data_IF_293067127593
#
_entry.id   IF_293067127593
#
_cell.length_a   1.000
_cell.length_b   1.000
_cell.length_c   1.000
_cell.angle_alpha   90.00
_cell.angle_beta   90.00
_cell.angle_gamma   90.00
#
_symmetry.space_group_name_H-M   'P 1'
#
loop_
_entity.id
_entity.type
_entity.pdbx_description
1 polymer ?
#
# COMPACT_ATOMS: atom_id res chain seq x y z
N UNK A 1 -46.60 -9.63 -20.02
CA UNK A 1 -46.33 -10.62 -20.17
C UNK A 1 -45.74 -10.79 -18.26
N UNK A 2 -46.80 -11.98 -17.67
CA UNK A 2 -45.95 -11.90 -16.66
C UNK A 2 -44.34 -12.94 -16.68
N UNK A 3 -43.35 -12.40 -16.03
CA UNK A 3 -42.55 -13.01 -15.50
C UNK A 3 -42.30 -14.53 -15.15
N UNK A 4 -41.50 -15.43 -16.30
CA UNK A 4 -41.58 -16.78 -15.88
C UNK A 4 -40.98 -17.08 -14.73
N UNK A 5 -41.93 -17.66 -13.35
CA UNK A 5 -41.56 -18.27 -12.45
C UNK A 5 -39.92 -19.38 -12.05
N UNK A 6 -39.18 -18.33 -12.55
CA UNK A 6 -37.27 -19.45 -12.56
C UNK A 6 -37.25 -19.63 -10.91
N UNK A 7 -37.40 -20.93 -10.33
CA UNK A 7 -37.08 -21.62 -8.97
C UNK A 7 -35.71 -20.85 -8.48
N UNK A 8 -35.40 -20.01 -8.00
CA UNK A 8 -33.95 -19.18 -7.18
C UNK A 8 -33.51 -19.53 -5.84
N UNK A 9 -32.57 -19.92 -5.54
CA UNK A 9 -32.57 -20.13 -3.95
C UNK A 9 -31.46 -18.66 -4.13
N UNK A 10 -31.98 -17.61 -3.25
CA UNK A 10 -31.35 -16.09 -3.62
C UNK A 10 -30.76 -16.10 -1.55
N UNK A 11 -29.43 -15.56 -1.35
CA UNK A 11 -29.05 -15.23 -0.24
C UNK A 11 -27.98 -14.33 -0.42
N UNK A 12 -27.67 -13.06 0.76
CA UNK A 12 -26.53 -12.08 0.53
C UNK A 12 -26.00 -12.79 1.54
N UNK A 13 -24.64 -12.90 0.85
CA UNK A 13 -23.45 -12.78 1.90
C UNK A 13 -22.66 -11.44 2.27
N UNK A 14 -22.80 -11.14 3.33
CA UNK A 14 -22.10 -9.64 4.35
C UNK A 14 -21.00 -9.94 4.66
N UNK A 15 -19.75 -9.57 4.69
CA UNK A 15 -18.38 -9.63 4.96
C UNK A 15 -17.79 -8.19 5.97
N UNK A 16 -17.62 -8.34 6.90
CA UNK A 16 -17.12 -7.19 6.86
C UNK A 16 -15.47 -7.59 7.97
N UNK A 17 -14.51 -6.32 6.93
CA UNK A 17 -13.03 -6.44 7.09
C UNK A 17 -12.47 -5.49 7.64
N UNK A 18 -11.94 -5.03 8.93
CA UNK A 18 -11.76 -4.46 9.76
C UNK A 18 -10.45 -3.78 8.67
N UNK A 19 -10.02 -2.34 8.34
CA UNK A 19 -9.02 -1.73 7.65
C UNK A 19 -8.54 -0.58 8.72
N UNK A 20 -7.29 -1.06 9.51
CA UNK A 20 -6.12 -0.72 9.91
C UNK A 20 -4.99 -0.19 9.96
N UNK A 21 -4.67 1.00 9.78
CA UNK A 21 -3.57 1.95 9.19
C UNK A 21 -2.95 2.64 10.38
N UNK A 22 -2.44 2.29 10.49
CA UNK A 22 -1.14 2.40 11.55
C UNK A 22 0.61 3.78 11.46
N UNK A 23 0.30 4.76 12.56
CA UNK A 23 1.52 5.29 12.26
C UNK A 23 2.65 5.13 12.86
N UNK A 24 3.84 5.67 12.53
CA UNK A 24 5.28 5.27 13.62
C UNK A 24 6.21 5.54 13.02
N UNK A 25 7.79 5.85 14.18
CA UNK A 25 9.07 6.15 13.71
C UNK A 25 9.60 5.28 14.30
N UNK A 26 10.33 4.16 12.89
CA UNK A 26 11.24 3.14 13.83
C UNK A 26 10.08 1.81 14.08
N UNK A 27 9.17 1.11 13.13
CA UNK A 27 8.55 0.38 13.41
C UNK A 27 9.38 -1.00 14.10
N UNK A 28 10.49 -1.37 13.91
CA UNK A 28 11.38 -2.65 14.26
C UNK A 28 12.22 -1.71 15.31
N UNK A 29 11.97 -0.33 16.18
CA UNK A 29 12.84 -0.06 16.97
C UNK A 29 12.67 -0.54 18.30
N UNK A 30 13.77 -1.05 19.00
CA UNK A 30 13.21 -1.48 20.95
C UNK A 30 12.44 -0.87 21.01
N UNK A 31 11.32 -1.41 22.22
CA UNK A 31 10.03 -0.63 22.57
C UNK A 31 8.99 0.06 21.68
N UNK A 32 9.24 -0.01 20.06
CA UNK A 32 7.97 0.47 19.83
C UNK A 32 6.97 -0.88 19.53
N UNK A 33 6.03 -0.90 19.69
CA UNK A 33 5.26 -2.36 19.85
C UNK A 33 3.71 -2.01 18.54
N UNK A 34 4.26 -0.84 17.99
CA UNK A 34 2.70 -0.48 16.66
C UNK A 34 3.13 -2.09 15.70
N UNK A 35 4.34 -2.70 15.52
CA UNK A 35 4.30 -3.75 14.52
C UNK A 35 3.11 -5.06 15.19
N UNK A 36 3.58 -5.05 16.49
CA UNK A 36 3.07 -5.94 17.22
C UNK A 36 1.29 -6.20 17.40
N UNK A 37 1.12 -4.73 17.81
CA UNK A 37 -0.30 -4.35 17.49
C UNK A 37 -0.92 -4.61 15.92
N UNK A 38 -0.01 -4.21 15.28
CA UNK A 38 -0.81 -4.48 13.84
C UNK A 38 -0.91 -6.01 13.28
N UNK A 39 0.22 -6.77 13.96
CA UNK A 39 0.03 -8.32 13.51
C UNK A 39 -1.19 -8.84 14.73
N UNK A 40 -1.32 -8.55 15.56
CA UNK A 40 -2.11 -9.17 16.46
C UNK A 40 -3.42 -8.96 15.99
N UNK A 41 -3.54 -7.52 15.45
CA UNK A 41 -5.28 -7.03 14.82
C UNK A 41 -5.89 -7.39 16.28
N UNK A 42 -7.35 -7.58 16.43
CA UNK A 42 -8.54 -8.24 17.10
C UNK A 42 -8.41 -9.07 17.38
N UNK A 43 -7.69 -10.10 17.51
CA UNK A 43 -7.79 -11.63 17.51
C UNK A 43 -7.22 -12.36 18.84
N UNK A 44 -7.97 -13.42 19.54
CA UNK A 44 -7.81 -13.51 20.75
C UNK A 44 -6.84 -14.72 20.89
N UNK A 45 -6.69 -15.21 19.86
CA UNK A 45 -5.70 -16.99 19.30
C UNK A 45 -4.44 -15.93 19.50
N UNK A 46 -3.89 -17.09 20.91
CA UNK A 46 -2.29 -16.61 20.75
C UNK A 46 -1.49 -17.98 19.74
N UNK A 47 -1.57 -18.05 18.94
CA UNK A 47 -0.61 -19.12 18.08
C UNK A 47 0.47 -18.58 17.91
N UNK A 48 1.50 -19.25 17.86
CA UNK A 48 2.74 -18.89 17.13
C UNK A 48 2.47 -18.63 15.24
N UNK A 49 3.01 -17.60 15.00
CA UNK A 49 2.70 -17.95 13.23
C UNK A 49 3.87 -17.28 12.55
N UNK A 50 3.94 -17.19 11.23
CA UNK A 50 5.05 -17.44 10.88
C UNK A 50 4.99 -16.10 10.03
N UNK A 51 6.03 -15.28 9.65
CA UNK A 51 5.91 -14.09 8.92
C UNK A 51 7.04 -14.35 7.93
N UNK A 52 6.53 -14.46 6.31
CA UNK A 52 7.62 -13.77 5.57
C UNK A 52 7.63 -12.47 5.05
N UNK A 53 8.82 -11.77 4.87
CA UNK A 53 8.81 -10.58 4.70
C UNK A 53 9.63 -10.63 3.39
N UNK A 54 8.96 -9.58 2.59
CA UNK A 54 9.10 -8.99 1.22
C UNK A 54 9.50 -7.82 1.17
N UNK A 55 10.65 -7.17 0.69
CA UNK A 55 11.23 -5.87 0.73
C UNK A 55 11.60 -5.60 -0.73
N UNK A 56 11.45 -4.38 -0.50
CA UNK A 56 11.89 -3.70 -1.66
C UNK A 56 13.71 -3.19 -1.80
N UNK A 57 14.23 -3.56 -2.74
CA UNK A 57 15.76 -3.80 -2.40
C UNK A 57 16.34 -2.55 -2.23
N UNK A 58 15.31 -1.54 -2.67
CA UNK A 58 15.91 0.11 -2.86
C UNK A 58 15.94 0.48 -1.65
N UNK A 59 14.66 0.34 -0.48
CA UNK A 59 14.90 0.35 1.09
C UNK A 59 15.62 -0.22 1.61
N UNK A 60 16.10 -1.87 1.77
CA UNK A 60 17.06 -2.20 1.78
C UNK A 60 18.43 -1.46 2.02
N UNK A 61 19.36 -0.85 0.51
CA UNK A 61 20.11 -0.45 0.36
C UNK A 61 20.25 1.00 0.98
N UNK A 62 18.99 1.60 1.12
CA UNK A 62 18.99 2.90 1.66
C UNK A 62 19.17 3.11 2.81
N UNK A 63 18.79 1.55 3.45
CA UNK A 63 18.37 1.52 5.39
C UNK A 63 19.56 0.15 5.55
N UNK A 64 20.94 -0.08 5.08
CA UNK A 64 21.44 -0.96 5.90
C UNK A 64 21.05 -1.67 6.97
N UNK A 65 21.09 -1.16 7.91
CA UNK A 65 20.14 -1.52 9.46
C UNK A 65 19.14 -2.32 9.49
N UNK A 66 18.21 -1.84 8.69
CA UNK A 66 16.93 -2.23 8.64
C UNK A 66 16.80 -4.00 8.73
N UNK A 67 17.47 -4.56 7.51
CA UNK A 67 17.51 -6.01 7.52
C UNK A 67 18.05 -6.75 9.24
N UNK A 68 18.91 -6.09 9.82
CA UNK A 68 19.30 -6.65 11.23
C UNK A 68 18.02 -6.13 12.17
N UNK A 69 17.54 -5.06 12.60
CA UNK A 69 16.36 -4.40 13.06
C UNK A 69 15.51 -5.43 12.90
N UNK A 70 15.14 -5.80 12.23
CA UNK A 70 13.41 -6.84 11.86
C UNK A 70 14.28 -8.01 12.59
N UNK A 71 15.34 -8.68 11.94
CA UNK A 71 15.33 -9.96 12.82
C UNK A 71 15.66 -10.05 13.78
N UNK A 72 16.36 -9.00 14.41
CA UNK A 72 16.55 -8.42 16.39
C UNK A 72 15.09 -8.35 16.99
N UNK A 73 13.87 -7.53 15.94
CA UNK A 73 12.47 -7.73 16.28
C UNK A 73 11.77 -8.63 16.57
N UNK A 74 11.74 -9.64 15.90
CA UNK A 74 10.89 -10.87 15.31
C UNK A 74 12.25 -11.77 16.47
N UNK A 75 13.24 -11.88 16.94
CA UNK A 75 13.76 -12.74 17.82
C UNK A 75 13.15 -12.50 19.34
N UNK A 76 13.04 -10.62 19.82
CA UNK A 76 13.13 -10.77 20.76
C UNK A 76 11.11 -11.07 21.09
N UNK A 77 10.33 -11.28 20.25
CA UNK A 77 9.29 -11.69 20.08
C UNK A 77 8.76 -13.32 19.66
N UNK A 78 10.03 -14.12 19.20
CA UNK A 78 9.94 -15.10 19.19
C UNK A 78 8.34 -16.29 19.60
N UNK A 79 7.95 -15.91 20.68
CA UNK A 79 6.78 -16.59 21.29
C UNK A 79 5.78 -16.62 20.63
N UNK A 80 5.65 -15.16 19.79
CA UNK A 80 3.89 -15.00 19.18
C UNK A 80 4.60 -15.01 17.79
N UNK A 81 5.43 -14.65 17.59
CA UNK A 81 5.80 -14.75 15.66
C UNK A 81 7.27 -15.03 15.24
N UNK A 82 7.20 -15.86 13.81
CA UNK A 82 8.50 -16.57 13.40
C UNK A 82 8.73 -15.78 12.31
N UNK A 83 9.86 -15.25 11.98
CA UNK A 83 10.18 -14.13 10.84
C UNK A 83 10.81 -16.11 10.44
N UNK A 84 10.23 -16.27 9.21
CA UNK A 84 10.62 -17.54 8.05
C UNK A 84 12.12 -16.52 7.04
N UNK A 85 13.21 -17.07 7.10
CA UNK A 85 14.66 -16.75 6.37
C UNK A 85 14.69 -15.18 6.75
N UNK A 86 15.44 -14.96 5.76
CA UNK A 86 15.88 -13.44 5.86
C UNK A 86 14.71 -12.41 4.76
N UNK A 87 14.88 -11.52 4.99
CA UNK A 87 13.28 -10.35 4.00
C UNK A 87 14.58 -10.98 2.35
N UNK A 88 13.15 -11.09 1.95
CA UNK A 88 13.11 -11.24 0.37
C UNK A 88 13.17 -10.22 -0.49
N UNK A 89 14.37 -9.51 -1.05
CA UNK A 89 14.25 -8.43 -1.68
C UNK A 89 14.17 -8.44 -3.05
N UNK A 90 13.32 -7.46 -3.46
CA UNK A 90 13.03 -7.42 -5.35
C UNK A 90 13.16 -6.07 -5.13
N UNK A 91 13.40 -6.14 -7.07
CA UNK A 91 13.40 -4.93 -7.43
C UNK A 91 12.26 -4.35 -7.54
N UNK A 92 11.45 -3.01 -7.00
CA UNK A 92 10.80 -1.86 -6.80
C UNK A 92 10.79 -1.04 -8.55
N UNK A 93 9.38 -0.51 -8.37
CA UNK A 93 8.90 0.60 -9.37
C UNK A 93 7.89 -0.18 -10.34
N UNK A 94 7.08 0.93 -11.12
CA UNK A 94 6.36 0.01 -11.78
C UNK A 94 6.59 -1.06 -12.82
N UNK A 95 8.21 -0.97 -13.73
CA UNK A 95 8.70 -2.60 -14.29
C UNK A 95 8.74 -3.82 -13.62
N UNK A 96 8.43 -3.94 -11.94
CA UNK A 96 8.44 -5.09 -11.38
C UNK A 96 6.66 -5.48 -11.57
N UNK A 97 5.68 -5.24 -11.66
CA UNK A 97 4.65 -5.16 -12.05
C UNK A 97 4.07 -6.02 -13.35
N UNK A 98 5.50 -5.54 -14.62
CA UNK A 98 5.57 -6.84 -15.64
C UNK A 98 6.04 -7.62 -15.90
N UNK A 99 6.86 -8.53 -14.18
CA UNK A 99 7.07 -9.40 -14.44
C UNK A 99 6.62 -10.35 -13.60
N UNK A 100 5.71 -10.84 -14.21
CA UNK A 100 4.87 -12.19 -13.58
C UNK A 100 5.85 -13.77 -12.73
N UNK A 101 7.62 -13.39 -13.23
CA UNK A 101 8.10 -14.72 -12.69
C UNK A 101 8.21 -14.30 -10.91
N UNK A 102 8.34 -12.88 -10.46
CA UNK A 102 8.14 -12.24 -9.39
C UNK A 102 6.89 -12.66 -8.07
N UNK A 103 5.44 -12.87 -9.35
CA UNK A 103 4.62 -13.27 -8.49
C UNK A 103 4.72 -14.85 -8.12
N UNK A 104 5.79 -15.66 -9.00
CA UNK A 104 6.11 -17.39 -8.93
C UNK A 104 6.90 -17.02 -7.57
N UNK A 105 7.74 -16.62 -7.69
CA UNK A 105 8.82 -16.74 -6.54
C UNK A 105 8.06 -16.18 -5.47
N UNK A 106 7.55 -15.46 -5.00
CA UNK A 106 6.56 -14.99 -3.53
C UNK A 106 5.51 -16.39 -3.67
N UNK A 107 5.12 -17.06 -4.49
CA UNK A 107 4.26 -18.25 -4.05
C UNK A 107 5.00 -19.63 -3.76
N UNK A 108 6.34 -19.81 -4.32
CA UNK A 108 7.27 -20.56 -3.96
C UNK A 108 7.54 -20.64 -2.69
N UNK A 109 7.84 -18.95 -2.14
CA UNK A 109 8.78 -18.36 -0.40
C UNK A 109 7.49 -18.78 0.27
N UNK A 110 6.45 -18.46 0.00
CA UNK A 110 5.30 -18.89 0.64
C UNK A 110 4.61 -20.14 0.82
N UNK A 111 4.91 -21.40 0.00
CA UNK A 111 4.90 -22.98 0.09
C UNK A 111 6.18 -23.19 0.88
N UNK A 112 7.28 -22.96 0.40
CA UNK A 112 8.58 -23.46 0.89
C UNK A 112 8.55 -23.51 2.40
N UNK A 113 7.87 -21.89 3.03
CA UNK A 113 8.02 -21.43 4.19
C UNK A 113 6.90 -22.04 5.09
N UNK A 114 5.91 -22.91 4.30
CA UNK A 114 4.31 -23.37 4.66
C UNK A 114 3.68 -22.37 6.11
N UNK A 115 4.31 -21.33 4.75
CA UNK A 115 2.90 -19.81 5.15
C UNK A 115 1.41 -20.38 4.94
N UNK A 116 0.58 -20.55 6.04
CA UNK A 116 -0.61 -20.59 6.07
C UNK A 116 -1.74 -19.21 5.94
N UNK A 117 -2.75 -19.57 5.92
CA UNK A 117 -3.80 -18.49 5.86
C UNK A 117 -4.20 -17.77 7.01
N UNK A 118 -3.18 -18.25 8.42
CA UNK A 118 -3.10 -17.44 9.69
C UNK A 118 -1.46 -16.91 9.68
N UNK A 119 -0.96 -16.89 9.05
CA UNK A 119 0.34 -16.35 8.89
C UNK A 119 -0.02 -14.94 8.21
N UNK A 120 1.60 -14.19 7.84
CA UNK A 120 1.34 -13.37 7.68
C UNK A 120 2.95 -12.96 6.49
N UNK A 121 2.56 -12.28 4.98
CA UNK A 121 3.24 -11.95 4.31
C UNK A 121 3.27 -10.26 4.29
N UNK A 122 4.84 -9.81 4.96
CA UNK A 122 4.83 -8.32 5.03
C UNK A 122 5.09 -8.06 4.01
N UNK A 123 4.84 -6.76 3.31
CA UNK A 123 5.12 -6.31 2.03
C UNK A 123 6.12 -5.06 2.99
N UNK A 124 7.43 -4.61 2.10
CA UNK A 124 8.13 -3.12 2.53
C UNK A 124 8.38 -2.56 1.55
N UNK A 125 7.53 -1.82 1.01
CA UNK A 125 8.37 -0.73 -0.96
C UNK A 125 7.33 0.15 -0.79
N UNK A 126 7.37 0.81 -2.14
CA UNK A 126 6.52 1.94 -2.76
C UNK A 126 5.32 1.09 -3.50
N UNK A 127 4.59 1.59 -3.86
CA UNK A 127 3.47 1.28 -4.53
C UNK A 127 2.95 -0.25 -4.92
N UNK A 128 3.95 -0.18 -6.27
CA UNK A 128 4.08 -0.93 -7.36
C UNK A 128 4.25 -2.01 -6.25
N UNK A 129 5.29 -1.88 -5.49
CA UNK A 129 5.64 -3.67 -5.22
C UNK A 129 4.46 -4.29 -4.04
N UNK A 130 4.28 -3.24 -3.17
CA UNK A 130 2.66 -3.69 -2.51
C UNK A 130 1.98 -4.25 -3.54
N UNK A 131 1.40 -4.00 -4.30
CA UNK A 131 0.32 -4.40 -4.95
C UNK A 131 0.58 -5.65 -5.48
N UNK A 132 2.22 -5.68 -5.92
CA UNK A 132 2.58 -7.28 -6.75
C UNK A 132 2.11 -8.13 -5.36
N UNK A 133 3.00 -7.65 -4.60
CA UNK A 133 3.11 -8.87 -3.28
C UNK A 133 1.72 -8.82 -2.72
N UNK A 134 1.03 -7.60 -2.65
CA UNK A 134 -0.86 -8.39 -2.36
C UNK A 134 -1.29 -8.89 -3.32
N UNK A 135 -0.89 -9.22 -4.45
CA UNK A 135 -1.62 -10.27 -5.28
C UNK A 135 -1.19 -11.13 -5.11
N UNK A 136 -0.23 -11.56 -5.34
CA UNK A 136 0.85 -12.82 -4.90
C UNK A 136 -0.17 -13.31 -3.60
N UNK A 137 0.10 -12.45 -2.35
CA UNK A 137 -0.54 -12.90 -1.18
C UNK A 137 -2.91 -12.72 -1.43
N UNK A 138 -3.36 -12.35 -1.98
CA UNK A 138 -4.96 -12.36 -2.09
C UNK A 138 -4.91 -13.74 -2.91
N UNK A 139 -4.12 -14.26 -3.64
CA UNK A 139 -4.02 -15.70 -5.09
C UNK A 139 -3.75 -16.44 -3.93
N UNK A 140 -2.47 -16.41 -3.03
CA UNK A 140 -1.85 -17.81 -2.52
C UNK A 140 -2.92 -18.70 -1.09
N UNK A 141 -3.21 -19.47 -1.40
CA UNK A 141 -4.19 -20.10 -0.14
C UNK A 141 -5.76 -20.09 -0.28
N UNK A 142 -5.94 -19.02 -1.31
CA UNK A 142 -7.74 -18.38 -1.32
C UNK A 142 -7.50 -16.82 -0.37
N UNK A 143 -6.21 -16.25 0.06
CA UNK A 143 -5.71 -14.96 0.96
C UNK A 143 -5.17 -15.79 1.83
N UNK A 144 -3.87 -15.33 1.46
CA UNK A 144 -2.94 -15.29 3.32
C UNK A 144 -2.85 -13.94 3.86
N UNK A 145 -3.06 -13.51 4.81
CA UNK A 145 -2.93 -12.09 5.20
C UNK A 145 -1.70 -11.29 5.10
N UNK A 146 -2.19 -10.10 4.79
CA UNK A 146 -0.75 -9.44 4.35
C UNK A 146 -0.77 -8.14 4.76
N UNK A 147 0.36 -7.85 4.87
CA UNK A 147 0.36 -6.60 5.53
C UNK A 147 1.00 -5.67 4.84
N UNK A 148 1.00 -4.15 4.82
CA UNK A 148 1.84 -3.39 3.86
C UNK A 148 2.27 -2.06 4.80
N UNK A 149 3.88 -1.89 4.11
CA UNK A 149 4.21 -1.43 4.91
C UNK A 149 5.29 -0.34 4.07
N UNK A 150 4.13 0.75 3.75
CA UNK A 150 4.44 1.92 2.22
C UNK A 150 5.94 2.45 2.87
N UNK A 151 7.03 2.79 1.65
CA UNK A 151 7.98 3.46 1.97
C UNK A 151 8.29 4.61 1.40
N UNK A 152 7.27 5.30 0.54
CA UNK A 152 7.25 6.14 -0.12
C UNK A 152 6.02 7.49 0.71
N UNK A 153 6.16 8.27 0.04
CA UNK A 153 5.23 9.91 0.48
C UNK A 153 3.87 9.47 -0.03
N UNK A 154 4.23 9.10 -1.73
CA UNK A 154 2.88 8.58 -2.42
C UNK A 154 2.20 7.37 -1.95
N UNK A 155 2.72 6.27 -1.31
CA UNK A 155 2.33 5.19 -0.69
C UNK A 155 1.69 5.15 0.65
N UNK A 156 2.60 5.76 1.46
CA UNK A 156 1.99 5.97 2.25
C UNK A 156 0.56 7.17 2.58
N UNK A 157 0.29 7.99 1.96
CA UNK A 157 -0.82 8.60 1.88
C UNK A 157 -2.15 7.99 0.85
N UNK A 158 -1.84 7.17 -0.33
CA UNK A 158 -2.60 6.92 -1.18
C UNK A 158 -2.76 5.11 -1.38
N UNK A 159 -1.98 5.10 -2.38
CA UNK A 159 -1.59 3.57 -2.76
C UNK A 159 -1.56 2.52 -1.83
N UNK A 160 -1.03 2.95 -1.13
CA UNK A 160 -0.22 2.10 0.05
C UNK A 160 -1.63 1.47 1.16
N UNK A 161 -2.31 2.49 1.27
CA UNK A 161 -3.73 2.23 2.08
C UNK A 161 -4.73 1.70 1.52
N UNK A 162 -4.48 2.08 0.11
CA UNK A 162 -6.12 0.97 -0.76
C UNK A 162 -6.00 -0.20 -0.33
N UNK A 163 -7.11 -1.01 -0.98
CA UNK A 163 -7.17 -2.41 -0.78
C UNK A 163 -6.98 -2.86 -2.53
N UNK A 164 -6.42 -2.19 -3.45
CA UNK A 164 -6.74 -2.97 -4.61
C UNK A 164 -4.94 -3.25 -4.51
N UNK A 165 -4.79 -4.37 -5.51
CA UNK A 165 -3.75 -5.38 -5.53
C UNK A 165 -3.62 -5.40 -6.91
N UNK A 166 -2.58 -5.63 -7.79
CA UNK A 166 -2.60 -6.08 -9.14
C UNK A 166 -1.06 -6.02 -9.65
N UNK A 167 -1.02 -6.75 -10.91
CA UNK A 167 0.39 -6.48 -12.03
C UNK A 167 -0.21 -6.41 -13.49
N UNK A 168 0.80 -6.25 -14.06
CA UNK A 168 -0.12 -5.40 -15.66
C UNK A 168 0.16 -6.59 -16.58
N UNK A 169 -0.84 -6.96 -17.45
CA UNK A 169 -0.56 -7.94 -18.77
C UNK A 169 -0.71 -6.87 -20.00
N UNK A 170 -0.63 -7.62 -20.83
CA UNK A 170 -1.18 -7.24 -22.47
C UNK A 170 -0.77 -5.50 -22.67
N UNK A 171 0.28 -4.96 -22.07
CA UNK A 171 0.91 -3.63 -21.77
C UNK A 171 0.10 -2.83 -21.59
N UNK A 172 -1.33 -2.93 -20.26
CA UNK A 172 -1.61 -2.83 -19.53
C UNK A 172 -1.27 -2.33 -18.34
N UNK A 173 -1.77 -1.44 -17.44
CA UNK A 173 -1.64 -1.22 -15.97
C UNK A 173 -2.80 -1.92 -15.18
N UNK A 174 -2.10 -2.53 -14.15
CA UNK A 174 -3.21 -3.06 -13.28
C UNK A 174 -4.54 -4.48 -14.02
N UNK A 175 -3.79 -5.21 -15.11
CA UNK A 175 -5.16 -5.63 -15.70
C UNK A 175 -5.40 -6.91 -15.25
N UNK A 176 -4.53 -7.84 -13.94
CA UNK A 176 -4.70 -8.46 -13.46
C UNK A 176 -4.46 -8.13 -12.05
N UNK A 177 -6.11 -8.06 -11.12
CA UNK A 177 -5.60 -7.72 -9.98
C UNK A 177 -6.75 -8.23 -9.01
N UNK A 178 -6.96 -7.91 -7.72
CA UNK A 178 -7.49 -8.44 -6.79
C UNK A 178 -7.90 -7.18 -5.70
N UNK A 179 -9.20 -6.94 -5.30
CA UNK A 179 -9.49 -6.43 -4.30
C UNK A 179 -9.30 -7.13 -3.02
N UNK A 180 -8.37 -6.85 -1.90
CA UNK A 180 -8.04 -8.03 -0.80
C UNK A 180 -7.83 -6.72 0.14
N UNK A 181 -8.61 -6.23 1.33
CA UNK A 181 -8.51 -5.35 2.40
C UNK A 181 -7.01 -6.12 2.96
N UNK A 182 -5.94 -5.19 3.20
CA UNK A 182 -4.88 -5.65 4.10
C UNK A 182 -4.86 -5.51 5.33
N UNK A 183 -4.76 -6.80 6.18
CA UNK A 183 -4.90 -7.54 7.50
C UNK A 183 -4.39 -5.45 8.30
N UNK A 184 -3.24 -5.23 7.77
CA UNK A 184 -2.90 -3.76 8.28
C UNK A 184 -2.02 -3.02 7.73
N UNK A 185 -1.86 -1.57 7.26
CA UNK A 185 -1.08 -0.86 6.92
C UNK A 185 -0.19 -0.75 7.89
N UNK A 186 1.28 -0.41 8.12
CA UNK A 186 2.00 0.31 9.01
C UNK A 186 2.78 1.89 8.07
N UNK A 187 2.66 2.90 8.38
CA UNK A 187 3.49 4.02 7.77
C UNK A 187 4.45 4.31 8.86
N UNK A 188 5.37 3.63 8.41
CA UNK A 188 6.72 3.84 9.61
C UNK A 188 7.41 4.94 8.22
N UNK A 189 7.32 6.25 8.93
CA UNK A 189 8.10 7.75 8.40
C UNK A 189 9.57 7.37 8.19
N UNK A 190 10.03 6.49 9.32
CA UNK A 190 12.04 6.02 9.14
C UNK A 190 11.80 5.52 7.52
N UNK A 191 11.31 5.35 6.92
CA UNK A 191 11.20 4.72 5.30
C UNK A 191 11.53 5.81 4.78
N UNK A 192 10.64 7.09 5.11
CA UNK A 192 11.15 7.79 3.87
C UNK A 192 11.87 9.04 4.48
N UNK A 193 13.43 8.36 5.10
CA UNK A 193 14.84 9.05 5.16
C UNK A 193 15.11 8.55 3.89
N UNK A 194 15.21 7.51 3.74
CA UNK A 194 16.52 7.29 2.18
C UNK A 194 15.49 7.14 1.03
N UNK A 195 14.40 8.09 0.96
CA UNK A 195 13.57 8.10 -0.21
C UNK A 195 14.19 9.37 -0.74
N UNK A 196 14.79 8.98 -2.10
CA UNK A 196 14.92 10.37 -3.12
C UNK A 196 14.13 11.49 -3.11
N UNK A 197 14.29 12.53 -3.04
CA UNK A 197 13.67 13.83 -3.17
C UNK A 197 12.47 14.06 -4.08
N UNK A 198 12.73 13.80 -5.44
CA UNK A 198 11.81 13.80 -6.47
C UNK A 198 10.75 12.44 -5.93
N UNK A 199 10.92 11.29 -5.01
CA UNK A 199 10.00 10.66 -4.38
C UNK A 199 8.90 11.32 -3.49
N UNK A 200 9.74 11.95 -2.71
CA UNK A 200 9.24 12.93 -1.76
C UNK A 200 8.14 13.33 -2.21
N UNK A 201 8.25 14.51 -2.96
CA UNK A 201 7.64 15.32 -4.25
C UNK A 201 6.53 14.53 -4.49
N UNK A 202 6.51 13.65 -4.83
CA UNK A 202 5.23 12.93 -6.04
C UNK A 202 3.74 12.60 -4.83
N UNK A 203 4.14 12.50 -3.62
CA UNK A 203 2.96 12.35 -2.43
C UNK A 203 2.14 13.82 -2.56
N UNK A 204 3.25 14.96 -2.94
CA UNK A 204 2.62 15.80 -2.38
C UNK A 204 1.83 16.10 -3.13
N UNK A 205 2.20 15.65 -4.32
CA UNK A 205 1.22 15.98 -5.74
C UNK A 205 0.14 15.64 -5.05
N UNK A 206 -0.37 14.15 -5.11
CA UNK A 206 -1.57 13.77 -5.01
C UNK A 206 -2.38 13.77 -3.57
N UNK A 207 -1.67 14.62 -2.32
CA UNK A 207 -2.17 14.94 -1.59
C UNK A 207 -2.59 16.42 -1.58
N UNK A 208 -2.65 16.87 -2.34
CA UNK A 208 -2.86 18.32 -3.09
C UNK A 208 -3.89 17.84 -3.53
N UNK A 209 -4.03 16.83 -4.88
CA UNK A 209 -5.14 16.27 -5.46
C UNK A 209 -6.76 15.95 -4.26
N UNK A 210 -6.09 15.08 -3.68
CA UNK A 210 -7.44 14.67 -2.82
C UNK A 210 -7.86 16.00 -2.10
N UNK A 211 -6.89 17.04 -1.55
CA UNK A 211 -7.61 17.97 -0.63
C UNK A 211 -8.44 18.93 -1.56
N UNK A 212 -7.91 18.78 -2.73
CA UNK A 212 -8.98 19.97 -3.95
C UNK A 212 -10.28 18.98 -4.04
N UNK A 213 -10.51 18.07 -4.18
CA UNK A 213 -11.62 17.09 -4.55
C UNK A 213 -12.45 16.71 -3.24
N UNK A 214 -11.80 16.85 -1.49
CA UNK A 214 -12.62 16.07 -0.91
C UNK A 214 -13.08 17.54 0.39
N UNK A 215 -11.01 18.31 0.38
CA UNK A 215 -11.17 18.56 1.90
C UNK A 215 -10.95 20.00 1.68
N UNK A 216 -11.41 21.03 1.36
CA UNK A 216 -11.01 22.24 1.59
C UNK A 216 -10.37 23.11 2.64
N UNK A 217 -10.44 22.55 3.41
CA UNK A 217 -9.95 23.25 4.71
C UNK A 217 -8.01 22.34 4.42
N UNK A 218 -8.61 21.31 4.58
CA UNK A 218 -6.85 20.93 4.37
C UNK A 218 -6.25 21.40 2.99
N UNK A 219 -6.73 21.30 1.71
CA UNK A 219 -5.92 22.91 0.73
C UNK A 219 -6.04 23.66 0.86
N UNK A 220 -6.42 24.73 2.00
CA UNK A 220 -5.93 25.78 2.14
C UNK A 220 -4.82 26.05 4.09
N UNK A 221 -4.71 24.30 4.26
CA UNK A 221 -3.59 24.24 4.89
C UNK A 221 -2.15 23.76 4.44
N UNK A 222 -2.62 22.99 3.26
CA UNK A 222 -1.42 22.58 1.79
C UNK A 222 -0.68 24.49 1.37
N UNK A 223 -1.73 24.85 1.29
CA UNK A 223 -1.65 26.76 0.33
C UNK A 223 -0.56 27.66 1.57
N UNK A 224 -1.48 27.42 3.02
CA UNK A 224 -0.56 28.14 3.73
C UNK A 224 0.83 27.79 4.14
N UNK A 225 0.93 26.11 4.11
CA UNK A 225 2.27 25.82 4.19
C UNK A 225 3.39 25.47 2.98
N UNK A 226 3.12 25.69 2.26
CA UNK A 226 3.47 26.03 0.71
C UNK A 226 5.10 25.81 0.63
N UNK A 227 5.32 26.56 1.44
CA UNK A 227 6.94 26.80 1.74
C UNK A 227 7.92 25.62 2.33
N UNK A 228 6.89 25.25 3.05
CA UNK A 228 7.15 24.15 4.10
C UNK A 228 7.54 22.66 3.74
N UNK A 229 6.28 22.60 2.62
CA UNK A 229 6.31 21.50 1.34
C UNK A 229 7.59 21.62 0.25
N UNK A 230 7.48 22.78 -0.05
CA UNK A 230 8.75 23.10 -0.61
C UNK A 230 10.15 22.84 0.10
N UNK A 231 10.30 22.79 0.58
CA UNK A 231 11.60 22.72 1.58
C UNK A 231 11.73 21.00 2.45
N UNK A 232 10.63 20.37 2.13
CA UNK A 232 10.52 19.23 2.30
C UNK A 232 10.29 19.10 4.10
N UNK A 233 10.04 19.44 4.44
CA UNK A 233 9.35 19.84 6.01
C UNK A 233 9.08 18.55 6.51
N UNK A 234 9.92 17.93 7.59
CA UNK A 234 9.42 16.39 7.85
C UNK A 234 7.92 16.23 8.71
N UNK A 235 7.96 17.60 9.71
CA UNK A 235 6.56 17.70 10.32
C UNK A 235 5.44 18.10 9.39
N UNK A 236 5.41 19.26 8.56
CA UNK A 236 4.47 19.03 7.59
C UNK A 236 4.30 17.86 6.48
N UNK A 237 5.08 16.90 5.90
CA UNK A 237 5.05 15.85 5.30
C UNK A 237 4.39 14.73 6.43
N UNK A 238 4.75 14.47 7.54
CA UNK A 238 3.78 13.32 8.54
C UNK A 238 2.73 13.86 8.63
N UNK A 239 2.44 15.12 8.55
CA UNK A 239 0.87 15.62 8.71
C UNK A 239 0.27 15.81 7.34
N UNK A 240 0.50 16.13 6.45
CA UNK A 240 -0.01 15.42 5.28
C UNK A 240 -0.48 14.19 4.57
N UNK A 241 0.92 13.46 4.57
CA UNK A 241 0.55 12.03 4.43
C UNK A 241 -0.63 11.22 5.54
N UNK A 242 -0.94 11.46 6.99
CA UNK A 242 -1.13 11.29 7.71
C UNK A 242 -2.88 11.54 7.17
N UNK A 243 -3.41 13.28 6.66
CA UNK A 243 -4.54 13.71 6.23
C UNK A 243 -4.96 12.73 5.07
N UNK A 244 -4.05 12.55 4.05
CA UNK A 244 -4.58 12.01 2.94
C UNK A 244 -4.51 10.43 3.25
N UNK A 245 -4.30 10.13 4.38
CA UNK A 245 -4.58 8.37 4.47
C UNK A 245 -5.54 8.62 5.26
N UNK A 246 -6.32 9.47 5.80
CA UNK A 246 -7.18 9.77 6.47
C UNK A 246 -8.85 9.44 5.43
N UNK A 247 -8.63 10.68 4.68
CA UNK A 247 -9.61 10.75 3.89
C UNK A 247 -9.14 9.49 2.49
N UNK A 248 -8.16 8.90 2.35
CA UNK A 248 -8.85 7.84 1.24
C UNK A 248 -8.85 6.67 1.92
N UNK A 249 -8.85 6.39 3.17
CA UNK A 249 -10.02 5.26 4.45
C UNK A 249 -11.16 5.85 4.39
N UNK A 250 -11.32 7.01 4.62
CA UNK A 250 -12.77 7.37 4.76
C UNK A 250 -13.61 7.11 3.50
N UNK A 251 -12.80 7.36 2.25
CA UNK A 251 -13.25 7.26 0.66
C UNK A 251 -13.97 5.50 0.93
N UNK A 252 -12.81 4.94 1.07
CA UNK A 252 -13.40 3.41 1.31
C UNK A 252 -13.96 2.58 2.05
N UNK A 253 -14.31 2.97 3.52
CA UNK A 253 -14.79 2.52 4.09
C UNK A 253 -16.17 3.31 4.45
N UNK A 254 -16.15 4.43 4.07
CA UNK A 254 -17.39 5.45 3.67
C UNK A 254 -18.35 5.70 2.43
N UNK A 255 -17.88 5.08 1.82
CA UNK A 255 -18.76 5.48 0.10
C UNK A 255 -19.54 4.63 -0.14
N UNK A 256 -19.19 3.24 0.76
CA UNK A 256 -20.55 2.37 0.14
C UNK A 256 -19.98 1.86 -1.15
N UNK A 257 -19.24 1.81 -1.68
CA UNK A 257 -18.16 0.68 -2.66
C UNK A 257 -16.67 1.46 -2.96
N UNK A 258 -16.53 0.11 -2.29
CA UNK A 258 -15.20 0.23 -1.47
C UNK A 258 -14.27 -0.68 -2.43
N UNK A 259 -14.61 -0.99 -3.56
CA UNK A 259 -14.63 -2.19 -4.49
C UNK A 259 -14.56 -0.90 -5.65
N UNK A 260 -15.11 0.64 -5.69
CA UNK A 260 -15.53 1.20 -6.68
C UNK A 260 -15.88 0.87 -8.07
N UNK A 261 -16.75 -0.33 -7.71
CA UNK A 261 -17.09 -1.23 -9.12
C UNK A 261 -18.41 -0.31 -9.73
N UNK A 262 -18.69 1.09 -9.10
CA UNK A 262 -19.46 2.27 -9.49
C UNK A 262 -18.43 3.11 -10.29
N UNK A 263 -18.15 4.27 -9.57
CA UNK A 263 -17.32 4.86 -10.19
C UNK A 263 -15.67 5.46 -9.27
N UNK A 264 -15.01 5.67 -9.40
CA UNK A 264 -13.52 6.48 -8.94
C UNK A 264 -13.32 7.95 -9.49
N UNK A 265 -14.34 8.22 -10.60
CA UNK A 265 -14.23 9.43 -10.79
C UNK A 265 -13.70 10.57 -10.22
N UNK A 266 -14.23 11.12 -8.86
CA UNK A 266 -13.51 12.30 -8.71
C UNK A 266 -12.41 12.29 -7.58
N UNK A 267 -11.69 10.91 -7.73
CA UNK A 267 -9.98 10.85 -8.18
C UNK A 267 -9.60 10.23 -8.79
N UNK A 268 -10.34 10.31 -9.96
CA UNK A 268 -9.17 10.54 -11.00
C UNK A 268 -9.38 11.65 -11.84
N UNK A 269 -9.30 12.74 -11.28
CA UNK A 269 -8.89 14.39 -11.49
C UNK A 269 -7.33 14.30 -11.51
N UNK A 270 -6.83 14.74 -12.80
CA UNK A 270 -5.99 14.97 -13.09
C UNK A 270 -5.43 13.69 -13.94
N UNK A 271 -5.41 12.54 -13.78
CA UNK A 271 -4.82 11.49 -14.04
C UNK A 271 -5.49 11.16 -15.56
N UNK A 272 -6.13 11.24 -15.95
CA UNK A 272 -6.65 10.96 -17.36
C UNK A 272 -5.44 11.48 -18.39
N UNK A 273 -5.07 12.78 -18.00
CA UNK A 273 -3.78 13.36 -18.79
C UNK A 273 -2.88 12.37 -18.72
N UNK A 274 -2.51 11.82 -16.90
CA UNK A 274 -1.44 11.15 -16.48
C UNK A 274 -1.05 10.08 -17.01
N UNK A 275 -2.34 9.31 -17.06
CA UNK A 275 -1.82 7.84 -17.51
C UNK A 275 -1.63 8.14 -19.06
N UNK A 276 -1.76 9.01 -20.07
CA UNK A 276 -1.55 9.39 -21.53
C UNK A 276 -0.19 9.71 -21.97
N UNK A 277 0.51 10.85 -20.69
CA UNK A 277 1.92 10.80 -20.75
C UNK A 277 2.66 10.29 -20.22
N UNK A 278 2.24 9.75 -19.50
CA UNK A 278 3.45 8.63 -18.90
C UNK A 278 4.45 7.77 -19.33
N UNK A 279 3.32 6.51 -20.71
CA UNK A 279 3.94 6.06 -21.56
C UNK A 279 4.40 6.75 -22.79
N UNK A 280 4.37 7.86 -23.29
CA UNK A 280 4.58 8.83 -24.06
C UNK A 280 6.03 9.19 -23.57
N UNK A 281 6.01 9.12 -22.49
CA UNK A 281 7.44 10.06 -21.90
C UNK A 281 8.30 8.45 -21.62
N UNK A 282 7.88 7.70 -21.90
CA UNK A 282 9.08 6.01 -21.71
C UNK A 282 8.82 5.96 -20.12
N UNK A 283 7.66 6.57 -19.28
CA UNK A 283 8.11 6.56 -17.84
C UNK A 283 9.25 7.22 -17.46
N UNK A 284 9.53 8.69 -18.12
CA UNK A 284 10.85 9.07 -17.94
C UNK A 284 10.27 10.35 -17.04
N UNK A 285 8.87 10.74 -17.41
CA UNK A 285 8.29 11.53 -16.24
C UNK A 285 7.40 10.98 -14.79
N UNK A 286 7.90 11.40 -13.88
CA UNK A 286 6.72 10.59 -13.01
C UNK A 286 5.83 10.46 -12.71
N UNK A 287 4.98 9.71 -11.95
CA UNK A 287 3.65 9.84 -11.93
C UNK A 287 3.11 11.03 -11.08
N UNK A 288 3.80 11.57 -9.95
CA UNK A 288 3.04 13.12 -9.65
C UNK A 288 3.41 14.11 -10.26
N UNK A 289 4.46 13.91 -11.19
CA UNK A 289 4.59 14.94 -12.27
C UNK A 289 3.66 14.87 -12.71
N UNK A 290 3.45 13.81 -13.74
CA UNK A 290 1.92 13.97 -14.26
C UNK A 290 0.75 14.40 -14.18
N UNK A 291 0.86 13.88 -12.79
CA UNK A 291 -0.83 13.57 -11.59
C UNK A 291 -0.64 15.32 -12.06
N UNK A 292 0.34 16.41 -11.42
CA UNK A 292 0.22 17.61 -11.71
C UNK A 292 -0.22 18.35 -12.64
N UNK A 293 0.50 17.99 -14.13
CA UNK A 293 0.02 18.43 -15.12
C UNK A 293 -1.56 18.26 -15.90
N UNK A 294 -1.44 17.22 -15.67
CA UNK A 294 -3.26 16.55 -15.33
C UNK A 294 -3.85 17.63 -14.79
N UNK A 295 -3.61 17.93 -13.78
CA UNK A 295 -4.43 18.62 -12.61
C UNK A 295 -4.58 20.36 -13.14
N UNK A 296 -3.78 20.75 -14.12
CA UNK A 296 -3.66 21.82 -14.60
C UNK A 296 -4.30 21.98 -15.97
N UNK A 297 -4.52 20.91 -16.29
CA UNK A 297 -5.25 20.66 -17.71
C UNK A 297 -6.86 20.45 -17.74
N UNK A 298 -7.48 19.64 -16.34
CA UNK A 298 -8.07 19.73 -15.83
C UNK A 298 -9.65 20.47 -15.55
#
# INVERSE_FOLDING_TARGET
>A
MKQPDIPVISRTVAISLPHRVFFTDGAFAPGNDVMAAALRGNEVDRRKRKVLVVAEAALLRGQPELAGQLTAWFAARSGDWELVGEPMALEGGEACKNDWTLVGMIWEAVERAGIDRHSFVVAMGGGALLDLVGFASATAHRGVRHVRMPSTTLSQGDGGVGVKNGVNWFGKKNWVGSFAVPWAVVNDHAFLRSLPEAGRRDGIIEAIKVALIRDREFFGELEAHADLLGSLDDGMLRRLIRRSAELHVEHICGGGDPFELGSARPLDFGHWVAHRIEPMTGYALSHGKAVAIGMAVD
#
